data_IF_022117816130
#
_entry.id   IF_022117816130
#
_cell.length_a   1.000
_cell.length_b   1.000
_cell.length_c   1.000
_cell.angle_alpha   90.00
_cell.angle_beta   90.00
_cell.angle_gamma   90.00
#
_symmetry.space_group_name_H-M   'P 1'
#
loop_
_entity.id
_entity.type
_entity.pdbx_description
1 polymer ?
#
# COMPACT_ATOMS: atom_id res chain seq x y z
N UNK A 1 -25.93 -0.18 -13.48
CA UNK A 1 -24.74 0.01 -12.97
C UNK A 1 -24.96 1.13 -12.05
N UNK A 2 -24.31 0.88 -10.99
CA UNK A 2 -24.68 2.16 -9.79
C UNK A 2 -23.62 2.76 -9.23
N UNK A 3 -23.83 3.99 -9.26
CA UNK A 3 -22.41 4.78 -8.15
C UNK A 3 -21.84 4.41 -6.66
N UNK A 4 -20.48 3.75 -6.97
CA UNK A 4 -19.67 2.96 -5.94
C UNK A 4 -19.40 4.56 -5.17
N UNK A 5 -19.60 5.77 -5.24
CA UNK A 5 -18.84 6.77 -4.79
C UNK A 5 -17.19 6.77 -4.44
N UNK A 6 -16.88 5.98 -5.04
CA UNK A 6 -14.86 5.86 -5.20
C UNK A 6 -14.18 7.74 -5.27
N UNK A 7 -13.75 8.23 -4.79
CA UNK A 7 -12.70 9.09 -4.99
C UNK A 7 -11.36 9.03 -4.78
N UNK A 8 -11.05 8.99 -6.18
CA UNK A 8 -9.46 8.55 -6.43
C UNK A 8 -8.19 9.63 -5.40
N UNK A 9 -8.96 10.56 -4.80
CA UNK A 9 -8.17 11.80 -4.41
C UNK A 9 -8.88 12.02 -2.73
N UNK A 10 -8.46 11.46 -1.44
CA UNK A 10 -8.27 12.17 -0.49
C UNK A 10 -9.46 13.46 -0.10
N UNK A 11 -10.46 13.40 -0.13
CA UNK A 11 -11.54 14.29 0.36
C UNK A 11 -11.39 15.23 2.12
N UNK A 12 -10.31 14.61 2.64
CA UNK A 12 -10.12 14.91 3.97
C UNK A 12 -8.65 14.64 4.32
N UNK A 13 -7.50 15.74 4.41
CA UNK A 13 -6.36 15.63 4.55
C UNK A 13 -6.32 16.24 5.66
N UNK A 14 -5.48 15.73 7.03
CA UNK A 14 -5.13 16.06 8.26
C UNK A 14 -3.76 15.99 8.69
N UNK A 15 -3.35 16.63 9.75
CA UNK A 15 -1.80 16.76 10.25
C UNK A 15 -2.58 16.89 11.68
N UNK A 16 -1.27 16.80 12.49
CA UNK A 16 -0.70 17.19 13.79
C UNK A 16 0.80 17.05 13.99
N UNK A 17 1.05 18.16 14.69
CA UNK A 17 2.20 18.05 15.26
C UNK A 17 2.56 18.62 16.61
N UNK A 18 3.45 17.62 17.25
CA UNK A 18 3.72 18.09 18.95
C UNK A 18 5.03 18.01 19.01
N UNK A 19 5.52 19.11 19.57
CA UNK A 19 6.76 19.55 20.06
C UNK A 19 6.78 19.64 21.63
N UNK A 20 7.86 18.98 21.94
CA UNK A 20 8.14 19.29 23.49
C UNK A 20 9.51 19.65 23.66
N UNK A 21 9.65 20.58 24.53
CA UNK A 21 10.90 21.02 25.17
C UNK A 21 11.18 20.99 26.63
N UNK A 22 11.99 20.14 26.88
CA UNK A 22 12.58 20.00 28.62
C UNK A 22 14.34 19.81 28.83
N UNK A 23 14.71 20.75 29.28
CA UNK A 23 16.36 20.69 29.87
C UNK A 23 17.12 20.48 29.01
N UNK A 24 17.37 20.81 27.75
CA UNK A 24 18.14 20.98 26.70
C UNK A 24 17.66 19.22 25.71
N UNK A 25 16.96 18.53 25.81
CA UNK A 25 15.91 17.63 25.08
C UNK A 25 14.89 18.24 24.06
N UNK A 26 14.46 18.06 23.41
CA UNK A 26 13.56 18.72 22.38
C UNK A 26 13.47 17.64 21.83
N UNK A 27 11.70 17.14 20.98
CA UNK A 27 11.33 15.83 20.57
C UNK A 27 9.99 16.64 20.16
N UNK A 28 9.92 16.48 18.73
CA UNK A 28 9.28 17.01 17.50
C UNK A 28 8.34 15.83 17.07
N UNK A 29 6.94 15.93 16.49
CA UNK A 29 6.55 14.24 16.41
C UNK A 29 5.22 14.87 15.38
N UNK A 30 5.68 14.56 13.76
CA UNK A 30 4.47 15.16 12.43
C UNK A 30 3.97 13.76 12.31
N UNK A 31 2.42 13.97 12.47
CA UNK A 31 1.52 13.25 11.92
C UNK A 31 0.90 13.59 10.81
N UNK A 32 0.83 12.98 9.56
CA UNK A 32 -0.20 13.30 8.27
C UNK A 32 -0.94 12.18 8.58
N UNK A 33 -2.11 12.33 7.91
CA UNK A 33 -3.54 11.58 7.48
C UNK A 33 -4.48 12.18 6.47
N UNK A 34 -4.79 10.68 5.36
CA UNK A 34 -5.97 11.17 4.43
C UNK A 34 -6.98 10.50 4.53
N UNK A 35 -7.98 10.60 4.70
CA UNK A 35 -9.54 10.03 4.77
C UNK A 35 -10.78 10.59 3.26
N UNK A 36 -11.75 9.47 3.70
CA UNK A 36 -12.81 9.85 2.63
C UNK A 36 -11.76 9.31 1.15
N UNK A 37 -10.74 8.23 1.11
CA UNK A 37 -10.37 8.02 0.00
C UNK A 37 -10.42 6.68 -0.73
N UNK A 38 -11.05 6.40 -1.86
CA UNK A 38 -11.18 4.87 -2.21
C UNK A 38 -10.60 4.97 -3.59
N UNK A 39 -10.25 3.94 -3.64
CA UNK A 39 -9.52 3.01 -4.88
C UNK A 39 -10.24 1.66 -5.43
N UNK A 40 -9.65 1.13 -6.47
CA UNK A 40 -9.99 0.64 -6.79
C UNK A 40 -8.87 -0.45 -7.15
N UNK A 41 -8.24 -1.89 -7.06
CA UNK A 41 -7.38 -2.31 -7.36
C UNK A 41 -6.89 -3.16 -8.49
N UNK A 42 -6.03 -2.26 -9.39
CA UNK A 42 -5.76 -2.81 -10.58
C UNK A 42 -4.60 -2.67 -10.87
N UNK A 43 -4.15 -2.60 -11.77
CA UNK A 43 -2.58 -2.88 -12.17
C UNK A 43 -1.93 -4.37 -12.51
N UNK A 44 -0.81 -4.49 -13.87
CA UNK A 44 -0.18 -5.34 -13.48
C UNK A 44 -0.17 -6.73 -12.25
N UNK A 45 0.22 -6.22 -11.32
CA UNK A 45 0.81 -6.98 -10.28
C UNK A 45 -0.65 -7.39 -9.47
N UNK A 46 -1.82 -7.28 -9.54
CA UNK A 46 -3.41 -7.76 -9.53
C UNK A 46 -3.64 -8.78 -10.35
N UNK A 47 -3.43 -8.06 -11.65
CA UNK A 47 -4.22 -8.77 -12.53
C UNK A 47 -3.24 -9.91 -13.18
N UNK A 48 -3.68 -10.92 -13.04
CA UNK A 48 -2.64 -12.23 -13.36
C UNK A 48 -2.65 -12.52 -14.45
N UNK A 49 -1.69 -12.38 -15.46
CA UNK A 49 -1.73 -12.69 -17.09
C UNK A 49 -1.71 -11.51 -17.93
N UNK A 50 -1.49 -9.89 -17.14
CA UNK A 50 -1.87 -9.28 -17.62
C UNK A 50 -0.80 -8.63 -18.62
N UNK A 51 0.62 -9.28 -19.09
CA UNK A 51 1.37 -9.33 -20.09
C UNK A 51 1.26 -10.06 -20.82
N UNK A 52 0.42 -11.59 -21.09
CA UNK A 52 0.53 -12.48 -21.87
C UNK A 52 1.26 -13.61 -21.08
N UNK A 53 1.52 -14.58 -21.78
CA UNK A 53 2.51 -15.24 -21.29
C UNK A 53 4.19 -14.69 -20.96
N UNK A 54 4.03 -13.68 -20.45
CA UNK A 54 4.89 -12.62 -19.27
C UNK A 54 4.55 -12.16 -18.41
N UNK A 55 3.14 -12.29 -18.02
CA UNK A 55 3.00 -11.51 -16.92
C UNK A 55 3.56 -12.61 -15.76
N UNK A 56 3.75 -12.09 -14.64
CA UNK A 56 4.21 -12.93 -13.48
C UNK A 56 2.34 -13.13 -12.58
N UNK A 57 2.87 -13.83 -11.98
CA UNK A 57 1.58 -14.13 -10.61
C UNK A 57 2.04 -14.06 -9.54
N UNK A 58 1.52 -12.73 -8.84
CA UNK A 58 2.04 -12.90 -7.27
C UNK A 58 2.23 -14.03 -6.74
N UNK A 59 2.40 -14.83 -5.36
CA UNK A 59 2.39 -15.95 -4.46
C UNK A 59 1.05 -16.30 -3.59
N UNK A 60 0.56 -14.86 -3.44
CA UNK A 60 -0.71 -14.57 -2.94
C UNK A 60 -1.72 -14.77 -3.45
N UNK A 61 -1.79 -14.35 -4.59
CA UNK A 61 -2.63 -14.54 -5.38
C UNK A 61 -3.23 -16.46 -5.88
N UNK A 62 -1.84 -17.02 -5.86
CA UNK A 62 -1.99 -18.74 -6.01
C UNK A 62 -2.39 -19.15 -4.74
N UNK A 63 -1.79 -18.71 -3.42
CA UNK A 63 -2.31 -19.45 -2.43
C UNK A 63 -3.99 -18.94 -2.31
N UNK A 64 -4.31 -17.79 -2.31
CA UNK A 64 -5.78 -17.69 -1.86
C UNK A 64 -6.95 -17.02 -2.71
N UNK A 65 -6.53 -17.77 -4.08
CA UNK A 65 -7.25 -17.77 -5.17
C UNK A 65 -8.75 -18.42 -5.17
N UNK A 66 -10.12 -18.20 -5.53
CA UNK A 66 -10.38 -19.37 -5.63
C UNK A 66 -10.58 -20.52 -6.74
N UNK A 67 -10.60 -21.63 -6.44
CA UNK A 67 -10.80 -22.99 -7.27
C UNK A 67 -11.47 -23.89 -7.80
N UNK A 68 -12.60 -24.11 -8.34
CA UNK A 68 -13.83 -25.10 -8.19
C UNK A 68 -12.73 -26.67 -7.92
N UNK A 69 -13.86 -27.80 -7.98
CA UNK A 69 -13.13 -28.76 -7.57
C UNK A 69 -13.29 -29.66 -9.10
N UNK A 70 -13.92 -29.34 -9.76
CA UNK A 70 -13.46 -29.56 -11.43
C UNK A 70 -11.80 -29.61 -11.77
N UNK A 71 -11.59 -28.28 -11.72
CA UNK A 71 -10.17 -27.46 -11.66
C UNK A 71 -9.13 -27.88 -10.98
N UNK A 72 -9.44 -28.10 -10.01
CA UNK A 72 -8.31 -28.66 -8.74
C UNK A 72 -8.07 -30.08 -9.39
N UNK A 73 -8.46 -30.97 -9.72
CA UNK A 73 -8.63 -32.59 -10.09
C UNK A 73 -7.78 -31.84 -11.22
N UNK A 74 -8.30 -31.11 -12.12
CA UNK A 74 -7.52 -31.47 -13.55
C UNK A 74 -6.18 -30.85 -13.54
N UNK A 75 -5.80 -30.25 -12.29
CA UNK A 75 -4.97 -29.26 -12.24
C UNK A 75 -3.44 -30.14 -11.38
N UNK A 76 -4.00 -31.32 -10.71
CA UNK A 76 -3.85 -31.70 -9.68
C UNK A 76 -3.27 -30.91 -8.08
N UNK A 77 -3.98 -29.90 -7.82
CA UNK A 77 -4.09 -28.99 -6.83
C UNK A 77 -5.01 -29.16 -5.84
N UNK A 78 -4.99 -28.31 -4.99
CA UNK A 78 -6.70 -28.54 -3.99
C UNK A 78 -7.15 -27.37 -4.26
N UNK A 79 -8.82 -27.57 -4.02
CA UNK A 79 -9.92 -27.23 -4.00
C UNK A 79 -9.87 -25.85 -3.51
N UNK A 80 -10.17 -24.75 -3.69
CA UNK A 80 -10.50 -23.41 -2.90
C UNK A 80 -11.68 -22.79 -3.27
N UNK A 81 -12.97 -23.55 -2.66
CA UNK A 81 -14.37 -22.98 -2.85
C UNK A 81 -14.87 -22.02 -1.97
N UNK A 82 -13.74 -21.56 -1.13
CA UNK A 82 -14.15 -20.96 -0.16
C UNK A 82 -15.20 -19.57 -0.72
N UNK A 83 -16.17 -18.47 -0.54
CA UNK A 83 -16.43 -17.69 -0.93
C UNK A 83 -15.80 -16.16 -0.37
N UNK A 84 -14.90 -16.39 0.19
CA UNK A 84 -14.23 -15.23 0.92
C UNK A 84 -13.15 -15.64 0.58
N UNK A 85 -12.85 -16.21 -1.15
CA UNK A 85 -11.11 -15.70 -1.18
C UNK A 85 -11.13 -14.79 -1.45
N UNK A 86 -9.97 -14.20 -1.12
CA UNK A 86 -8.97 -13.05 -1.63
C UNK A 86 -9.13 -12.71 -2.94
N UNK A 87 -9.04 -13.54 -4.03
CA UNK A 87 -8.73 -13.43 -4.97
C UNK A 87 -9.61 -14.38 -6.47
N UNK A 88 -10.32 -13.73 -7.16
CA UNK A 88 -11.15 -14.89 -7.89
C UNK A 88 -10.18 -16.18 -8.75
N UNK A 89 -11.09 -16.75 -9.25
CA UNK A 89 -10.61 -17.46 -10.08
C UNK A 89 -9.97 -17.37 -11.57
N UNK A 90 -8.59 -17.73 -11.49
CA UNK A 90 -7.78 -17.43 -12.75
C UNK A 90 -8.61 -17.77 -13.82
N UNK A 91 -8.15 -16.89 -14.99
CA UNK A 91 -8.63 -17.67 -16.49
C UNK A 91 -7.69 -17.17 -17.29
N UNK A 92 -7.37 -17.91 -18.31
CA UNK A 92 -6.21 -17.70 -19.18
C UNK A 92 -7.11 -18.05 -20.63
N UNK A 93 -6.47 -17.14 -21.97
CA UNK A 93 -7.71 -17.49 -22.97
C UNK A 93 -6.47 -17.38 -24.04
N UNK A 94 -6.04 -18.49 -24.50
CA UNK A 94 -5.36 -18.59 -25.61
C UNK A 94 -6.00 -18.26 -26.71
N UNK A 95 -6.09 -17.16 -28.00
CA UNK A 95 -6.95 -16.98 -28.66
C UNK A 95 -6.31 -18.06 -30.15
N UNK A 96 -5.00 -18.49 -29.84
CA UNK A 96 -4.81 -19.62 -31.14
C UNK A 96 -4.28 -18.83 -32.06
N UNK A 97 -3.50 -17.92 -32.20
CA UNK A 97 -2.81 -17.13 -33.37
C UNK A 97 -1.45 -16.19 -32.37
N UNK A 98 -0.62 -16.99 -31.53
CA UNK A 98 -0.05 -16.69 -30.51
C UNK A 98 -0.50 -14.90 -29.69
N UNK A 99 -1.63 -14.63 -30.53
CA UNK A 99 -1.76 -13.17 -29.51
C UNK A 99 -2.55 -13.29 -28.20
N UNK A 100 -2.54 -13.91 -27.27
CA UNK A 100 -2.48 -14.16 -25.83
C UNK A 100 -3.37 -12.61 -25.43
N UNK A 101 -4.97 -12.32 -25.10
CA UNK A 101 -5.82 -11.83 -24.98
C UNK A 101 -6.07 -12.26 -23.67
N UNK A 102 -5.55 -11.63 -22.46
CA UNK A 102 -5.61 -11.52 -21.59
C UNK A 102 -6.45 -10.56 -20.93
N UNK A 103 -7.55 -10.84 -20.81
CA UNK A 103 -8.36 -10.40 -19.12
C UNK A 103 -8.73 -9.10 -19.33
N UNK A 104 -8.35 -8.68 -19.56
CA UNK A 104 -9.00 -7.11 -19.97
C UNK A 104 -10.31 -6.76 -19.85
N UNK A 105 -10.88 -7.78 -20.14
CA UNK A 105 -12.20 -7.90 -20.83
C UNK A 105 -13.34 -9.18 -19.84
N UNK A 106 -12.45 -9.92 -18.93
CA UNK A 106 -13.01 -10.62 -17.82
C UNK A 106 -13.93 -10.35 -16.91
N UNK A 107 -14.88 -11.20 -16.93
CA UNK A 107 -15.83 -10.31 -15.57
C UNK A 107 -15.62 -9.94 -14.17
N UNK A 108 -14.15 -10.78 -13.90
CA UNK A 108 -13.77 -10.75 -12.52
C UNK A 108 -12.71 -9.59 -12.51
N UNK A 109 -12.33 -9.01 -13.36
CA UNK A 109 -11.36 -8.02 -13.18
C UNK A 109 -12.28 -6.48 -13.82
N UNK A 110 -12.94 -6.03 -13.65
CA UNK A 110 -14.13 -4.97 -13.99
C UNK A 110 -14.27 -4.61 -12.91
N UNK A 111 -14.08 -3.12 -12.73
CA UNK A 111 -14.47 -2.73 -11.75
C UNK A 111 -15.85 -2.56 -10.76
N UNK A 112 -15.93 -3.18 -9.44
CA UNK A 112 -16.43 -3.80 -8.81
C UNK A 112 -16.19 -3.28 -7.50
N UNK A 113 -17.26 -3.33 -6.57
CA UNK A 113 -16.79 -3.14 -4.98
C UNK A 113 -15.70 -4.57 -4.30
N UNK A 114 -16.07 -5.61 -5.32
CA UNK A 114 -15.04 -6.50 -4.83
C UNK A 114 -13.42 -6.16 -4.91
N UNK A 115 -13.26 -5.08 -5.88
CA UNK A 115 -11.85 -4.44 -6.15
C UNK A 115 -11.71 -3.10 -5.15
N UNK A 116 -12.89 -2.38 -4.44
CA UNK A 116 -12.44 -1.28 -4.30
C UNK A 116 -12.07 -1.60 -2.78
N UNK A 117 -11.40 -0.51 -2.27
CA UNK A 117 -10.16 -0.37 -1.31
C UNK A 117 -10.31 0.60 -0.74
N UNK A 118 -10.53 1.01 0.63
CA UNK A 118 -10.43 1.94 1.43
C UNK A 118 -8.78 2.50 1.55
N UNK A 119 -8.66 3.78 0.87
CA UNK A 119 -7.17 4.73 0.91
C UNK A 119 -6.79 5.04 2.30
N UNK A 120 -7.30 5.09 3.47
CA UNK A 120 -7.67 6.05 4.15
C UNK A 120 -6.33 5.66 5.35
N UNK A 121 -5.51 6.78 5.35
CA UNK A 121 -4.37 6.36 6.31
C UNK A 121 -3.84 7.33 7.26
N UNK A 122 -3.17 6.98 9.12
CA UNK A 122 -2.36 7.63 9.64
C UNK A 122 -1.12 7.62 9.25
N UNK A 123 -0.04 8.09 9.55
CA UNK A 123 1.03 8.30 9.34
C UNK A 123 1.98 9.06 10.38
N UNK A 124 3.08 8.46 10.71
CA UNK A 124 4.14 8.95 11.54
C UNK A 124 5.21 9.76 10.69
N UNK A 125 4.73 10.72 9.99
CA UNK A 125 5.85 11.26 8.73
C UNK A 125 6.84 11.87 9.36
N UNK A 126 7.02 12.24 10.61
CA UNK A 126 8.44 12.76 10.93
C UNK A 126 8.61 12.39 12.62
N UNK A 127 9.52 12.21 12.91
CA UNK A 127 10.34 12.40 14.14
C UNK A 127 11.44 13.20 14.33
N UNK A 128 11.67 13.90 15.08
CA UNK A 128 12.91 14.36 15.57
C UNK A 128 13.43 14.78 16.85
N UNK A 129 14.23 14.01 16.93
CA UNK A 129 14.61 14.08 18.76
C UNK A 129 16.04 14.56 18.74
N UNK A 130 16.28 15.41 19.76
CA UNK A 130 17.62 16.79 19.91
C UNK A 130 17.72 16.68 21.08
N UNK A 131 18.85 16.74 21.48
CA UNK A 131 19.61 17.11 22.69
C UNK A 131 20.54 18.60 22.73
N UNK A 132 20.24 19.44 23.18
CA UNK A 132 21.02 20.48 23.28
C UNK A 132 22.28 20.74 24.39
N UNK A 133 23.77 20.42 24.22
CA UNK A 133 24.49 20.30 25.32
C UNK A 133 24.29 21.28 26.12
N UNK A 134 24.66 21.20 27.63
CA UNK A 134 24.67 22.03 28.32
C UNK A 134 25.68 23.39 28.32
N UNK A 135 25.55 24.81 28.44
CA UNK A 135 26.69 25.52 27.87
C UNK A 135 28.26 25.06 28.20
N UNK A 136 27.79 24.60 30.19
CA UNK A 136 28.92 24.24 30.77
C UNK A 136 29.91 23.33 29.96
N UNK A 137 29.25 22.50 29.16
CA UNK A 137 30.02 21.20 28.69
C UNK A 137 30.70 21.78 27.05
N UNK A 138 30.38 22.74 26.74
CA UNK A 138 29.74 23.60 25.30
C UNK A 138 31.37 24.46 25.15
N UNK A 139 31.26 24.87 26.20
CA UNK A 139 32.60 25.93 26.37
C UNK A 139 33.77 25.62 26.45
N UNK A 140 33.87 24.24 27.43
CA UNK A 140 35.58 23.34 27.41
C UNK A 140 35.92 22.74 25.96
N UNK A 141 35.02 23.11 24.74
CA UNK A 141 35.23 22.74 23.77
C UNK A 141 35.44 23.32 22.48
N UNK A 142 35.29 24.67 23.23
CA UNK A 142 35.51 26.08 22.45
C UNK A 142 33.78 25.60 21.71
N UNK A 143 33.32 25.88 21.44
CA UNK A 143 31.67 25.90 20.61
C UNK A 143 30.99 26.72 21.57
N UNK A 144 30.42 27.35 20.54
CA UNK A 144 28.96 28.04 21.18
C UNK A 144 27.77 27.83 21.33
N UNK A 145 27.28 26.63 20.95
CA UNK A 145 26.55 25.51 21.02
C UNK A 145 26.38 24.73 20.10
N UNK A 146 26.03 22.86 20.55
CA UNK A 146 26.05 22.02 20.26
C UNK A 146 24.85 21.18 19.89
N UNK A 147 24.15 20.65 18.94
CA UNK A 147 22.97 19.80 19.20
C UNK A 147 23.42 18.84 18.41
N UNK A 148 22.87 17.69 19.12
CA UNK A 148 22.90 16.17 18.57
C UNK A 148 21.32 15.78 18.29
N UNK A 149 21.30 15.45 16.83
CA UNK A 149 19.90 14.81 16.73
C UNK A 149 19.63 13.81 15.97
N UNK A 150 18.46 12.90 16.08
CA UNK A 150 18.13 11.72 15.00
C UNK A 150 16.73 12.05 14.70
N UNK A 151 16.46 12.03 13.41
CA UNK A 151 15.62 12.84 12.52
C UNK A 151 15.38 11.19 11.68
N UNK A 152 13.55 10.75 11.97
CA UNK A 152 13.20 9.78 11.04
C UNK A 152 11.43 10.06 10.57
N UNK A 153 12.00 9.76 9.48
CA UNK A 153 11.00 10.14 8.12
C UNK A 153 10.05 8.47 7.69
N UNK A 154 8.58 8.95 7.55
CA UNK A 154 7.85 7.73 7.15
C UNK A 154 7.92 6.42 7.97
N UNK A 155 7.60 6.66 9.63
CA UNK A 155 8.51 5.80 10.67
C UNK A 155 6.91 4.45 10.74
N UNK A 156 6.08 5.23 10.59
CA UNK A 156 4.72 4.58 10.77
C UNK A 156 3.22 4.38 9.99
N UNK A 157 2.94 3.62 9.64
CA UNK A 157 1.64 3.99 8.40
C UNK A 157 0.40 2.77 9.33
N UNK A 158 -0.47 3.89 9.57
CA UNK A 158 -1.72 2.87 10.04
C UNK A 158 -3.08 3.04 9.17
N UNK A 159 -3.23 1.85 8.40
CA UNK A 159 -4.51 1.73 7.34
C UNK A 159 -4.82 0.37 7.34
N UNK A 160 -5.93 0.19 7.10
CA UNK A 160 -6.62 -0.94 6.99
C UNK A 160 -6.36 -1.71 5.49
N UNK A 161 -5.71 -0.81 4.56
CA UNK A 161 -4.75 -1.51 3.02
C UNK A 161 -3.23 -1.52 3.64
N UNK A 162 -3.05 -3.18 3.32
CA UNK A 162 -2.28 -4.08 3.43
C UNK A 162 -0.76 -4.24 2.47
N UNK A 163 -1.45 -3.86 0.81
CA UNK A 163 -0.50 -4.53 -0.12
C UNK A 163 0.49 -3.52 -0.61
N UNK A 164 0.22 -2.55 -0.21
CA UNK A 164 1.58 -1.01 -0.64
C UNK A 164 1.19 0.02 0.37
N UNK A 165 2.25 0.78 -0.06
CA UNK A 165 1.80 2.43 0.93
C UNK A 165 0.59 2.84 0.38
N UNK A 166 -0.42 3.26 1.20
CA UNK A 166 -1.83 3.64 0.59
C UNK A 166 -1.70 4.88 0.03
N UNK A 167 -0.86 5.88 0.35
CA UNK A 167 -0.56 7.77 -0.59
C UNK A 167 -0.80 7.07 -2.08
N UNK A 168 -0.31 5.28 -2.25
CA UNK A 168 -0.03 5.47 -3.73
C UNK A 168 -1.27 5.15 -4.27
N UNK A 169 -2.65 5.07 -3.81
CA UNK A 169 -3.76 5.00 -4.83
C UNK A 169 -3.93 3.71 -4.82
N UNK A 170 -4.70 4.54 -6.06
CA UNK A 170 -5.28 2.70 -7.19
C UNK A 170 -4.20 2.30 -8.73
N UNK A 171 -3.27 3.17 -9.08
CA UNK A 171 -2.54 2.78 -10.27
C UNK A 171 -1.48 2.37 -9.50
N UNK A 172 -1.63 1.35 -10.50
CA UNK A 172 -0.18 0.36 -10.66
C UNK A 172 0.48 0.31 -9.53
N UNK A 173 0.30 -0.91 -9.01
CA UNK A 173 1.28 -1.66 -8.30
C UNK A 173 2.66 -1.27 -8.62
N UNK A 174 3.03 -0.67 -10.02
CA UNK A 174 4.26 -0.47 -10.25
C UNK A 174 4.91 0.31 -10.23
N UNK A 175 4.31 1.38 -9.00
CA UNK A 175 5.17 2.58 -8.87
C UNK A 175 6.05 2.11 -7.47
N UNK A 176 7.59 2.28 -7.34
CA UNK A 176 8.30 2.48 -6.08
C UNK A 176 7.52 2.63 -4.89
N UNK A 177 7.18 2.10 -4.17
CA UNK A 177 6.90 2.30 -2.78
C UNK A 177 7.92 3.42 -1.99
N UNK A 178 7.48 4.60 -1.86
CA UNK A 178 8.27 5.80 -1.53
C UNK A 178 8.37 4.83 -0.08
N UNK A 179 9.79 5.15 0.57
CA UNK A 179 10.60 3.88 1.39
C UNK A 179 9.79 4.21 2.20
N UNK A 180 9.32 2.90 2.56
CA UNK A 180 9.23 2.49 4.33
C UNK A 180 9.73 3.10 5.20
#
# INVERSE_FOLDING_TARGET
IVAVGATNRPNLIYGLGLSVKWKGLDVNLHFQGAGKSQFFLSGKCIRAFSEGQWGNIIKGTLDNRWVDADTAEKLGIAANEDPNATFPRLSYTDQGNGNTTIYAYTNNYRNSTYWLRDGSYVRLKTVDIGYTLPKALVNKIHFNNVRIFLTGTNLLTWSSFKLWDPEMGSNNGEKYPLSK
#
